data_IF_687730527629
#
_entry.id   IF_687730527629
#
_cell.length_a   1.000
_cell.length_b   1.000
_cell.length_c   1.000
_cell.angle_alpha   90.00
_cell.angle_beta   90.00
_cell.angle_gamma   90.00
#
_symmetry.space_group_name_H-M   'P 1'
#
loop_
_entity.id
_entity.type
_entity.pdbx_description
1 polymer ?
#
# COMPACT_ATOMS: atom_id res chain seq x y z
N UNK A 1 -15.01 -2.31 6.67
CA UNK A 1 -14.86 -2.42 5.30
C UNK A 1 -15.15 -4.03 4.92
N UNK A 2 -14.11 -4.61 5.56
CA UNK A 2 -14.21 -5.94 5.11
C UNK A 2 -15.03 -7.00 5.30
N UNK A 3 -15.86 -7.26 6.41
CA UNK A 3 -16.94 -7.50 6.31
C UNK A 3 -18.41 -7.18 5.95
N UNK A 4 -17.99 -5.94 5.56
CA UNK A 4 -18.99 -5.46 4.78
C UNK A 4 -18.55 -5.94 2.96
N UNK A 5 -17.83 -6.75 2.71
CA UNK A 5 -16.94 -6.98 1.39
C UNK A 5 -16.53 -5.71 0.52
N UNK A 6 -16.30 -4.81 1.34
CA UNK A 6 -15.00 -4.07 0.45
C UNK A 6 -13.75 -4.34 0.67
N UNK A 7 -13.44 -4.28 -0.32
CA UNK A 7 -11.89 -4.50 -0.37
C UNK A 7 -11.08 -3.10 0.13
N UNK A 8 -10.03 -3.15 0.22
CA UNK A 8 -9.02 -1.95 1.52
C UNK A 8 -7.52 -2.05 0.53
N UNK A 9 -6.95 -0.51 0.15
CA UNK A 9 -6.04 -0.50 -0.23
C UNK A 9 -5.26 0.27 0.77
N UNK A 10 -4.37 -0.11 1.59
CA UNK A 10 -3.29 0.03 2.89
C UNK A 10 -2.11 1.26 2.07
N UNK A 11 -1.64 2.45 2.24
CA UNK A 11 -0.68 3.19 1.96
C UNK A 11 0.56 2.91 3.26
N UNK A 12 1.77 2.67 3.09
CA UNK A 12 3.09 3.06 4.12
C UNK A 12 3.88 3.26 3.32
N UNK A 13 4.95 3.69 4.01
CA UNK A 13 6.49 3.86 3.51
C UNK A 13 6.97 2.77 4.06
N UNK A 14 8.88 3.46 3.50
CA UNK A 14 9.48 2.62 3.73
C UNK A 14 10.13 2.90 4.93
N UNK A 15 9.54 3.08 5.74
CA UNK A 15 9.75 3.55 7.81
C UNK A 15 9.78 2.49 8.24
N UNK A 16 10.33 2.73 9.42
CA UNK A 16 10.33 1.99 10.82
C UNK A 16 10.52 0.66 9.92
N UNK A 17 9.71 -0.39 10.65
CA UNK A 17 10.08 -2.21 10.35
C UNK A 17 8.76 -2.75 9.40
N UNK A 18 8.81 -1.61 8.12
CA UNK A 18 8.13 -1.84 6.91
C UNK A 18 7.60 -3.20 6.11
N UNK A 19 8.90 -4.29 6.33
CA UNK A 19 9.04 -5.62 5.66
C UNK A 19 7.79 -6.67 6.97
N UNK A 20 7.70 -6.39 8.36
CA UNK A 20 7.28 -7.07 9.25
C UNK A 20 5.93 -6.94 9.11
N UNK A 21 4.97 -5.81 8.09
CA UNK A 21 3.77 -5.65 7.26
C UNK A 21 3.36 -6.85 6.75
N UNK A 22 4.06 -7.79 6.07
CA UNK A 22 4.49 -8.93 5.34
C UNK A 22 3.68 -10.15 6.56
N UNK A 23 3.27 -9.92 7.65
CA UNK A 23 2.54 -10.67 8.74
C UNK A 23 1.24 -10.33 8.76
N UNK A 24 0.81 -9.53 8.24
CA UNK A 24 -0.61 -8.71 7.87
C UNK A 24 -1.69 -10.25 8.05
N UNK A 25 -1.61 -10.98 7.21
CA UNK A 25 -2.65 -12.24 7.28
C UNK A 25 -2.50 -13.07 8.61
N UNK A 26 -1.43 -12.73 9.50
CA UNK A 26 -2.20 -13.56 11.03
C UNK A 26 -2.66 -12.92 11.68
N UNK A 27 -2.99 -11.05 11.27
CA UNK A 27 -3.84 -9.95 12.47
C UNK A 27 -5.36 -10.07 11.90
N UNK A 28 -5.09 -9.87 10.27
CA UNK A 28 -6.97 -10.25 9.54
C UNK A 28 -7.30 -11.03 9.30
N UNK A 29 -8.40 -11.21 9.65
CA UNK A 29 -9.64 -12.30 9.91
C UNK A 29 -9.62 -12.86 8.15
N UNK A 30 -9.80 -14.43 8.27
CA UNK A 30 -9.34 -15.39 7.42
C UNK A 30 -10.51 -15.16 6.05
N UNK A 31 -11.61 -13.79 6.14
CA UNK A 31 -11.89 -13.47 4.83
C UNK A 31 -11.82 -12.84 3.96
N UNK A 32 -10.19 -11.93 3.95
CA UNK A 32 -9.83 -11.02 3.18
C UNK A 32 -8.37 -11.76 2.37
N UNK A 33 -8.09 -11.67 1.11
CA UNK A 33 -6.86 -11.96 0.75
C UNK A 33 -5.77 -10.66 1.02
N UNK A 34 -4.96 -10.64 2.06
CA UNK A 34 -3.42 -9.71 2.01
C UNK A 34 -3.11 -9.73 1.10
N UNK A 35 -2.62 -8.93 0.38
CA UNK A 35 -1.50 -8.52 -1.25
C UNK A 35 -0.65 -7.69 -0.86
N UNK A 36 0.88 -7.94 -1.49
CA UNK A 36 1.34 -6.32 -1.27
C UNK A 36 1.94 -6.59 -2.86
N UNK A 37 2.10 -5.17 -3.52
CA UNK A 37 2.64 -4.62 -4.81
C UNK A 37 4.41 -4.58 -4.56
N UNK A 38 5.10 -5.45 -5.34
CA UNK A 38 6.22 -5.51 -5.38
C UNK A 38 6.78 -5.15 -7.06
N UNK A 39 8.70 -4.49 -7.03
CA UNK A 39 8.69 -4.44 -8.34
C UNK A 39 9.42 -5.88 -8.57
N UNK A 40 9.75 -6.92 -9.30
CA UNK A 40 10.47 -8.09 -9.57
C UNK A 40 12.00 -7.43 -9.63
N UNK A 41 12.65 -8.59 -8.87
CA UNK A 41 14.17 -8.19 -8.51
C UNK A 41 14.66 -8.54 -9.69
N UNK A 42 15.49 -8.16 -10.23
CA UNK A 42 16.47 -8.48 -11.55
C UNK A 42 17.18 -9.95 -11.37
N UNK A 43 17.83 -10.01 -10.66
CA UNK A 43 18.90 -11.08 -9.90
C UNK A 43 17.98 -12.19 -9.42
N UNK A 44 17.51 -13.53 -10.41
CA UNK A 44 15.84 -14.31 -10.55
C UNK A 44 16.51 -15.05 -8.89
N UNK A 45 17.59 -15.93 -8.41
CA UNK A 45 17.90 -16.27 -6.94
C UNK A 45 17.25 -15.00 -6.01
N UNK A 46 17.76 -13.70 -6.10
CA UNK A 46 17.02 -13.17 -4.75
C UNK A 46 15.87 -12.57 -4.83
N UNK A 47 15.13 -12.52 -6.14
CA UNK A 47 13.35 -12.57 -6.67
C UNK A 47 13.20 -13.67 -6.04
N UNK A 48 13.42 -14.82 -6.28
CA UNK A 48 12.76 -16.33 -5.28
C UNK A 48 12.88 -16.26 -4.17
N UNK A 49 14.10 -15.84 -3.32
CA UNK A 49 13.84 -15.63 -1.46
C UNK A 49 13.32 -14.38 -1.05
N UNK A 50 13.02 -13.27 -1.76
CA UNK A 50 12.06 -12.35 -1.29
C UNK A 50 11.05 -12.87 -1.17
N UNK A 51 10.56 -13.64 -2.80
CA UNK A 51 9.02 -13.75 -2.58
C UNK A 51 8.14 -14.87 -1.50
N UNK A 52 9.79 -15.91 -1.50
CA UNK A 52 9.66 -16.70 -0.38
C UNK A 52 9.30 -16.16 1.25
N UNK A 53 10.01 -15.48 1.33
CA UNK A 53 10.11 -14.91 2.86
C UNK A 53 8.90 -13.93 3.04
N UNK A 54 8.42 -13.08 2.39
CA UNK A 54 7.40 -12.40 2.40
C UNK A 54 6.17 -13.17 1.96
N UNK A 55 5.78 -14.07 0.93
CA UNK A 55 4.60 -14.78 0.79
C UNK A 55 4.75 -16.06 2.58
N UNK A 56 5.26 -16.66 3.25
CA UNK A 56 5.64 -17.35 4.11
C UNK A 56 4.52 -17.48 5.11
N UNK A 57 3.85 -15.75 5.27
CA UNK A 57 3.10 -15.87 6.52
C UNK A 57 1.55 -15.45 5.45
N UNK A 58 1.33 -16.24 4.32
CA UNK A 58 0.01 -15.89 3.29
C UNK A 58 -0.20 -14.34 2.71
N UNK A 59 0.81 -13.92 2.75
CA UNK A 59 0.46 -12.61 2.20
C UNK A 59 0.51 -13.07 0.05
N UNK A 60 0.27 -12.14 -0.57
CA UNK A 60 0.04 -12.42 -2.03
C UNK A 60 1.04 -11.15 -2.00
N UNK A 61 2.29 -11.67 -3.28
CA UNK A 61 3.10 -11.10 -3.80
C UNK A 61 2.73 -10.66 -5.15
N UNK A 62 2.02 -9.38 -5.68
CA UNK A 62 1.53 -9.03 -7.06
C UNK A 62 2.77 -7.97 -7.42
N UNK A 63 3.36 -8.69 -8.98
CA UNK A 63 3.90 -7.95 -9.60
C UNK A 63 3.33 -6.30 -9.84
N UNK A 64 4.21 -5.48 -10.21
CA UNK A 64 3.40 -4.10 -10.31
C UNK A 64 2.66 -4.29 -11.62
N UNK A 65 3.46 -4.46 -12.46
CA UNK A 65 2.49 -4.09 -13.69
C UNK A 65 1.25 -5.65 -13.87
N UNK A 66 0.91 -6.38 -12.81
CA UNK A 66 0.02 -7.06 -12.88
C UNK A 66 -1.86 -6.66 -12.14
N UNK A 67 -1.03 -5.82 -11.34
CA UNK A 67 -1.88 -5.22 -9.96
C UNK A 67 -2.94 -4.88 -10.66
N UNK A 68 -3.46 -3.95 -11.70
CA UNK A 68 -5.31 -3.49 -12.02
C UNK A 68 -5.64 -5.48 -12.87
N UNK A 69 -4.89 -6.19 -13.04
CA UNK A 69 -5.55 -7.23 -14.13
C UNK A 69 -5.76 -7.97 -12.41
N UNK A 70 -5.15 -8.29 -11.41
CA UNK A 70 -5.18 -9.57 -10.44
C UNK A 70 -6.37 -8.70 -9.23
N UNK A 71 -6.49 -7.45 -9.36
CA UNK A 71 -7.51 -6.56 -8.16
C UNK A 71 -8.71 -7.10 -9.06
N UNK A 72 -8.95 -6.94 -10.83
CA UNK A 72 -10.34 -7.23 -11.54
C UNK A 72 -10.72 -8.59 -11.35
N UNK A 73 -9.33 -9.76 -11.10
CA UNK A 73 -9.32 -10.70 -11.00
C UNK A 73 -10.30 -11.30 -9.56
N UNK A 74 -10.16 -10.78 -8.32
CA UNK A 74 -10.40 -10.67 -7.04
C UNK A 74 -11.83 -10.36 -6.81
N UNK A 75 -12.27 -9.02 -7.49
CA UNK A 75 -13.48 -8.89 -7.87
C UNK A 75 -14.12 -9.58 -7.98
N UNK A 76 -14.23 -10.13 -9.68
CA UNK A 76 -14.86 -11.33 -10.09
C UNK A 76 -14.87 -12.23 -9.52
N UNK A 77 -14.21 -12.62 -8.48
CA UNK A 77 -14.10 -13.87 -7.67
C UNK A 77 -15.04 -13.69 -6.37
N UNK A 78 -15.32 -12.42 -6.28
CA UNK A 78 -16.31 -11.70 -4.67
C UNK A 78 -15.19 -12.52 -3.63
N UNK A 79 -14.20 -11.80 -3.58
CA UNK A 79 -12.66 -12.18 -2.47
C UNK A 79 -12.46 -10.46 -2.50
N UNK A 80 -12.66 -10.31 -0.87
CA UNK A 80 -12.12 -8.68 -0.44
C UNK A 80 -10.46 -9.02 -0.48
N UNK A 81 -10.24 -7.81 -0.54
CA UNK A 81 -8.77 -8.18 -0.32
C UNK A 81 -8.10 -6.37 0.04
N UNK A 82 -7.11 -7.13 1.02
CA UNK A 82 -6.20 -5.92 1.84
C UNK A 82 -4.96 -5.97 0.66
N UNK A 83 -4.24 -4.85 0.40
CA UNK A 83 -3.45 -4.60 -0.63
C UNK A 83 -2.66 -3.69 0.09
N UNK A 84 -1.33 -3.61 0.45
CA UNK A 84 -0.29 -2.41 0.43
C UNK A 84 0.50 -2.21 -0.66
N UNK A 85 0.10 -0.74 -0.69
CA UNK A 85 0.91 0.08 -1.65
C UNK A 85 2.15 0.97 -1.12
N UNK A 86 3.32 0.71 -1.30
CA UNK A 86 4.75 1.53 -0.56
C UNK A 86 5.06 2.58 -1.91
N UNK A 87 4.21 4.04 -1.98
CA UNK A 87 4.62 4.54 -2.67
C UNK A 87 5.42 5.81 -2.09
N UNK A 88 6.18 5.86 -1.40
CA UNK A 88 7.27 6.63 -1.17
C UNK A 88 8.72 7.00 -1.89
N UNK A 89 8.52 6.33 -3.02
CA UNK A 89 10.00 6.03 -3.49
C UNK A 89 9.39 7.20 -4.95
N UNK A 90 10.63 7.94 -5.46
CA UNK A 90 10.55 8.94 -6.44
C UNK A 90 10.20 7.80 -7.62
N UNK A 91 9.06 8.68 -8.54
CA UNK A 91 8.81 7.98 -9.95
C UNK A 91 10.37 8.81 -11.27
N UNK A 92 10.17 7.62 -11.69
CA UNK A 92 10.91 7.87 -12.81
C UNK A 92 10.74 9.64 -13.91
N UNK A 93 11.40 10.16 -14.27
CA UNK A 93 10.96 11.14 -14.91
C UNK A 93 9.83 11.28 -16.11
N UNK A 94 9.75 10.73 -16.55
CA UNK A 94 8.75 10.57 -17.50
C UNK A 94 7.09 10.29 -16.77
N UNK A 95 7.31 9.65 -15.77
CA UNK A 95 6.35 9.40 -15.26
C UNK A 95 5.94 10.41 -13.87
N UNK A 96 6.50 11.28 -13.95
CA UNK A 96 5.91 12.44 -12.69
C UNK A 96 4.61 13.36 -13.21
N UNK A 97 4.05 13.24 -12.30
CA UNK A 97 2.56 13.87 -12.72
C UNK A 97 2.13 14.44 -11.68
N UNK A 98 2.58 14.81 -10.22
CA UNK A 98 2.39 15.07 -9.68
C UNK A 98 3.58 15.74 -8.59
N UNK A 99 3.77 17.13 -7.98
CA UNK A 99 4.66 17.73 -7.05
C UNK A 99 4.09 17.95 -5.98
N UNK A 100 4.89 17.68 -4.64
CA UNK A 100 3.83 18.33 -3.38
C UNK A 100 5.42 18.74 -2.27
N UNK A 101 5.00 19.28 -1.48
CA UNK A 101 5.61 19.79 -0.44
C UNK A 101 5.88 18.83 0.58
N UNK A 102 7.44 18.14 0.69
CA UNK A 102 7.23 16.71 1.43
C UNK A 102 8.75 17.01 2.50
N UNK A 103 8.49 17.38 3.33
CA UNK A 103 9.70 17.60 4.66
C UNK A 103 10.46 18.63 4.19
N UNK A 104 9.63 19.69 3.57
CA UNK A 104 9.62 21.39 3.52
C UNK A 104 10.98 20.73 2.27
N UNK A 105 10.76 20.11 0.86
CA UNK A 105 11.28 20.05 -0.16
C UNK A 105 10.31 19.50 -1.29
N UNK A 106 10.04 20.76 -2.36
CA UNK A 106 9.53 19.96 -3.49
C UNK A 106 9.49 18.77 -3.78
N UNK A 107 8.90 18.03 -3.90
CA UNK A 107 9.05 16.10 -4.36
C UNK A 107 8.40 15.62 -5.44
N UNK A 108 8.92 15.02 -6.02
CA UNK A 108 7.95 14.28 -7.35
C UNK A 108 7.31 13.05 -6.79
N UNK A 109 5.93 12.47 -6.78
CA UNK A 109 5.33 11.45 -5.99
C UNK A 109 4.71 10.54 -7.16
N UNK A 110 4.75 9.30 -6.41
CA UNK A 110 3.78 8.06 -7.71
C UNK A 110 2.73 8.34 -7.08
N UNK A 111 2.07 8.40 -8.38
CA UNK A 111 0.20 8.71 -8.59
C UNK A 111 -0.53 7.15 -8.79
N UNK A 112 0.35 6.56 -9.43
CA UNK A 112 -0.24 5.17 -9.79
C UNK A 112 -0.78 4.16 -8.68
N UNK A 113 -0.47 4.68 -7.85
CA UNK A 113 -1.55 4.12 -6.78
C UNK A 113 -2.94 4.55 -6.24
N UNK A 114 -2.84 5.70 -6.18
CA UNK A 114 -4.01 6.15 -6.36
C UNK A 114 -5.80 5.91 -7.65
N UNK A 115 -4.72 6.51 -8.55
CA UNK A 115 -5.49 5.80 -10.09
C UNK A 115 -6.00 4.27 -10.00
N UNK A 116 -5.36 3.17 -9.47
CA UNK A 116 -6.02 1.64 -9.56
C UNK A 116 -6.80 1.98 -8.14
N UNK A 117 -6.57 2.50 -7.40
CA UNK A 117 -7.62 2.36 -6.20
C UNK A 117 -8.83 3.54 -6.45
N UNK A 118 -8.72 4.27 -6.97
CA UNK A 118 -10.03 4.81 -7.47
C UNK A 118 -10.69 3.83 -8.35
N UNK A 119 -10.21 3.56 -9.47
CA UNK A 119 -10.57 2.51 -10.64
C UNK A 119 -11.21 1.34 -10.10
N UNK A 120 -10.47 0.64 -8.43
CA UNK A 120 -11.21 -0.46 -7.73
C UNK A 120 -12.44 0.39 -6.56
N UNK A 121 -12.15 1.51 -6.57
CA UNK A 121 -13.42 1.82 -5.15
C UNK A 121 -12.92 0.63 -3.78
N UNK A 122 -11.61 0.94 -3.62
CA UNK A 122 -11.30 0.25 -2.43
C UNK A 122 -11.06 1.67 -1.13
N UNK A 123 -11.74 0.64 -0.07
CA UNK A 123 -11.08 2.27 1.11
C UNK A 123 -9.66 2.24 1.31
N UNK A 124 -9.09 3.41 1.48
CA UNK A 124 -8.03 3.64 1.87
C UNK A 124 -7.71 3.90 3.08
N UNK A 125 -6.86 3.61 3.76
CA UNK A 125 -6.33 3.60 5.13
C UNK A 125 -4.44 3.81 4.82
N UNK A 126 -3.97 4.65 5.72
CA UNK A 126 -2.62 4.79 6.12
C UNK A 126 -2.29 3.74 7.34
N UNK A 127 -1.11 2.93 6.92
CA UNK A 127 -0.41 2.22 8.19
C UNK A 127 0.40 3.34 8.83
N UNK A 128 0.14 3.20 9.62
CA UNK A 128 1.18 4.04 10.70
C UNK A 128 1.93 3.21 11.63
N UNK A 129 3.39 3.13 11.49
CA UNK A 129 4.28 2.25 11.88
C UNK A 129 4.84 2.74 13.08
N UNK A 130 5.35 2.21 14.27
CA UNK A 130 5.84 2.78 15.29
C UNK A 130 6.56 1.70 16.19
N UNK A 131 8.02 2.25 16.23
CA UNK A 131 9.06 1.27 17.54
C UNK A 131 8.34 1.47 18.69
N UNK A 132 7.89 0.99 19.72
CA UNK A 132 7.50 0.99 21.07
C UNK A 132 8.83 0.68 22.10
N UNK A 133 9.54 -0.21 21.63
CA UNK A 133 10.57 -0.71 21.78
C UNK A 133 11.43 -1.64 21.38
N UNK A 134 12.44 -1.80 21.38
CA UNK A 134 13.51 -2.89 20.92
C UNK A 134 12.72 -4.28 20.50
N UNK A 135 12.16 -4.74 19.19
CA UNK A 135 11.80 -5.82 19.43
C UNK A 135 10.29 -5.54 19.01
N UNK A 136 9.47 -4.68 19.39
CA UNK A 136 8.13 -4.57 19.74
C UNK A 136 7.57 -2.87 18.90
N UNK A 137 6.92 -3.47 18.01
CA UNK A 137 6.03 -2.83 17.33
C UNK A 137 4.68 -1.99 16.84
N UNK A 138 4.44 -1.16 16.93
CA UNK A 138 2.30 -1.32 16.75
C UNK A 138 2.66 -0.75 15.08
N UNK A 139 1.53 -0.81 15.01
CA UNK A 139 0.95 -0.76 13.24
C UNK A 139 -0.75 -0.08 13.75
N UNK A 140 -1.16 1.14 13.27
CA UNK A 140 -2.41 1.60 13.21
C UNK A 140 -2.82 1.93 12.04
N UNK A 141 -4.24 1.35 12.27
CA UNK A 141 -4.75 1.94 10.46
C UNK A 141 -5.92 3.08 10.64
N UNK A 142 -4.98 3.96 10.29
CA UNK A 142 -5.78 5.47 9.88
C UNK A 142 -6.35 5.39 8.58
N UNK A 143 -8.10 5.91 8.81
CA UNK A 143 -8.62 6.11 7.59
C UNK A 143 -8.17 7.19 6.94
N UNK A 144 -8.06 7.19 5.67
CA UNK A 144 -7.90 8.36 5.00
C UNK A 144 -9.04 8.77 3.92
N UNK A 145 -9.85 7.56 3.50
CA UNK A 145 -11.47 7.68 2.29
C UNK A 145 -11.86 6.29 2.76
N UNK A 146 -13.11 6.31 2.58
CA UNK A 146 -13.69 4.96 2.58
C UNK A 146 -14.32 5.03 1.17
N UNK A 147 -14.55 5.79 0.33
CA UNK A 147 -14.71 6.22 -0.87
C UNK A 147 -13.83 7.13 -1.84
N UNK A 148 -12.71 6.26 -2.20
CA UNK A 148 -11.79 7.16 -2.72
C UNK A 148 -12.19 8.18 -4.14
N UNK A 149 -13.67 8.27 -4.02
CA UNK A 149 -14.07 8.87 -5.44
C UNK A 149 -14.71 10.26 -4.94
N UNK A 150 -14.57 10.00 -3.43
CA UNK A 150 -15.48 11.43 -2.92
C UNK A 150 -14.43 12.09 -2.53
N UNK A 151 -13.08 12.32 -2.96
CA UNK A 151 -12.03 12.60 -2.37
C UNK A 151 -11.72 14.05 -3.74
N UNK A 152 -12.01 15.10 -4.07
CA UNK A 152 -12.78 16.03 -5.10
C UNK A 152 -11.16 16.37 -5.83
N UNK A 153 -9.90 16.21 -5.16
CA UNK A 153 -8.59 16.54 -5.70
C UNK A 153 -8.48 15.07 -6.83
N UNK A 154 -7.83 15.26 -7.84
CA UNK A 154 -7.33 14.58 -8.92
C UNK A 154 -6.16 13.38 -7.65
N UNK A 155 -5.68 14.64 -7.44
CA UNK A 155 -4.13 13.30 -6.18
C UNK A 155 -4.46 13.87 -4.60
N UNK A 156 -5.37 14.00 -4.44
CA UNK A 156 -5.42 14.30 -2.88
C UNK A 156 -5.68 13.02 -2.10
N UNK A 157 -5.82 11.85 -2.50
CA UNK A 157 -5.57 10.63 -1.66
C UNK A 157 -3.80 10.22 -1.17
N UNK A 158 -3.43 11.34 -2.59
CA UNK A 158 -1.62 11.17 -2.13
C UNK A 158 -1.11 11.83 -1.48
N UNK A 159 -2.01 13.21 -1.00
CA UNK A 159 -1.46 14.40 -0.26
C UNK A 159 -1.59 13.95 0.91
N UNK A 160 -3.21 13.49 1.48
CA UNK A 160 -2.93 12.86 2.06
C UNK A 160 -2.39 11.76 3.06
N UNK A 161 -1.21 11.32 2.09
CA UNK A 161 -1.15 10.19 2.72
C UNK A 161 0.76 10.65 2.62
N UNK A 162 0.74 11.85 1.98
CA UNK A 162 2.58 12.17 2.07
C UNK A 162 2.02 12.72 3.60
N UNK A 163 1.02 13.75 3.83
CA UNK A 163 1.15 14.45 4.85
C UNK A 163 1.15 13.23 6.46
N UNK A 164 0.60 12.36 6.15
CA UNK A 164 0.33 11.18 7.28
C UNK A 164 2.28 10.79 7.45
N UNK A 165 2.63 10.31 6.58
CA UNK A 165 4.10 9.77 6.72
C UNK A 165 5.15 10.91 7.12
N UNK A 166 4.44 12.17 6.80
CA UNK A 166 5.43 12.97 7.36
C UNK A 166 5.63 13.15 8.18
N UNK A 167 4.13 13.48 9.48
CA UNK A 167 3.75 13.39 10.96
C UNK A 167 4.85 12.04 11.56
N UNK A 168 4.85 10.99 10.60
CA UNK A 168 5.24 9.70 11.61
C UNK A 168 6.54 9.33 11.06
N UNK A 169 7.23 10.76 10.47
CA UNK A 169 9.18 10.65 10.55
C UNK A 169 9.03 11.77 11.04
N UNK A 170 8.62 12.90 11.97
CA UNK A 170 8.87 13.77 12.49
C UNK A 170 8.82 13.58 13.78
#
# INVERSE_FOLDING_TARGET
CIHEGQSVAVYLGHYCNWEWVTSLPLWITSEALCGQIYHPIENKAFDRLFLRLRQRQGALCIPMQDTLRRIIEFRRENKPVVIGYISDQKPNWINIHHWLDFLHHDTPVLTGAERIIRKAGHAVFYLDLRRVKRGYYEAEFKLIARNPNEVEDEFGITDIYYQMLEQSII
#
